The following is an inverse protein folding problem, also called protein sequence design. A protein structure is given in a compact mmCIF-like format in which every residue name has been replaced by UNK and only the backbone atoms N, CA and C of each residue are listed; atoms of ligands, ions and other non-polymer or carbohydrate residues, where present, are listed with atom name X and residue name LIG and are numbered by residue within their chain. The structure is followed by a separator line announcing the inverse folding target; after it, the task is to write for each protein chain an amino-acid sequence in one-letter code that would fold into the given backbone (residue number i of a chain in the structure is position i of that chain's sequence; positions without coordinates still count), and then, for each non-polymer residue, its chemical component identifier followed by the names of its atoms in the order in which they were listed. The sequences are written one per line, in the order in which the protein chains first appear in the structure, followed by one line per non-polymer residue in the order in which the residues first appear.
data_IF_435429238959
#
_entry.id   IF_435429238959
#
_cell.length_a   1.000
_cell.length_b   1.000
_cell.length_c   1.000
_cell.angle_alpha   90.00
_cell.angle_beta   90.00
_cell.angle_gamma   90.00
#
_symmetry.space_group_name_H-M   'P 1'
#
loop_
_entity.id
_entity.type
_entity.pdbx_description
1 polymer ?
#
# COMPACT_ATOMS: atom_id res chain seq x y z
N UNK A 1 18.18 28.16 91.97
CA UNK A 1 18.77 26.74 91.40
C UNK A 1 17.48 26.22 89.98
N UNK A 2 18.33 26.49 88.46
CA UNK A 2 17.13 26.05 87.62
C UNK A 2 17.53 25.18 86.84
N UNK A 3 17.30 24.16 86.58
CA UNK A 3 17.82 22.92 85.43
C UNK A 3 17.64 23.27 84.16
N UNK A 4 18.32 23.19 83.32
CA UNK A 4 18.29 23.60 82.11
C UNK A 4 17.93 22.33 81.44
N UNK A 5 17.14 21.57 80.65
CA UNK A 5 16.95 20.33 79.95
C UNK A 5 17.57 20.46 78.86
N UNK A 6 18.67 19.30 77.87
CA UNK A 6 19.48 19.10 77.18
C UNK A 6 18.11 19.12 75.78
N UNK A 7 18.56 19.96 74.83
CA UNK A 7 18.03 18.99 73.27
C UNK A 7 18.14 18.08 72.45
N UNK A 8 17.89 17.41 72.04
CA UNK A 8 17.95 16.14 71.11
C UNK A 8 18.30 16.57 69.54
N UNK A 9 18.93 16.22 68.77
CA UNK A 9 19.07 16.47 67.46
C UNK A 9 17.99 15.87 66.72
N UNK A 10 17.47 16.38 65.81
CA UNK A 10 16.20 15.89 64.68
C UNK A 10 17.29 15.67 63.86
N UNK A 11 17.13 14.38 63.24
CA UNK A 11 17.22 13.66 61.85
C UNK A 11 16.45 13.82 60.96
N UNK A 12 17.30 15.07 60.13
CA UNK A 12 16.68 15.02 58.83
C UNK A 12 17.08 13.89 57.72
N UNK A 13 15.96 13.38 58.06
CA UNK A 13 15.95 11.89 56.60
C UNK A 13 15.84 12.77 55.20
N UNK A 14 16.24 12.71 54.63
CA UNK A 14 16.30 12.77 52.87
C UNK A 14 15.45 12.04 52.40
N UNK A 15 14.57 12.21 52.01
CA UNK A 15 13.94 11.59 50.64
C UNK A 15 14.24 11.87 49.44
N UNK A 16 15.01 11.11 48.95
CA UNK A 16 15.86 10.49 47.56
C UNK A 16 14.42 10.62 46.61
N UNK A 17 13.93 11.33 45.70
CA UNK A 17 12.73 11.10 44.65
C UNK A 17 13.60 10.45 43.11
N UNK A 18 13.47 9.29 43.05
CA UNK A 18 14.11 8.27 42.00
C UNK A 18 12.91 8.41 40.74
N UNK A 19 13.32 9.99 39.85
CA UNK A 19 12.19 9.39 38.60
C UNK A 19 12.96 8.14 37.82
N UNK A 20 12.32 7.38 37.80
CA UNK A 20 12.37 6.32 36.70
C UNK A 20 11.52 6.99 35.45
N UNK A 21 12.70 7.60 34.51
CA UNK A 21 12.20 7.62 33.50
C UNK A 21 11.84 6.54 32.68
N UNK A 22 10.53 6.03 32.16
CA UNK A 22 10.32 5.54 31.13
C UNK A 22 10.97 5.40 30.06
N UNK A 23 11.54 4.90 29.31
CA UNK A 23 11.95 4.90 27.82
C UNK A 23 11.13 4.31 26.96
N UNK A 24 10.33 5.07 26.68
CA UNK A 24 9.42 4.78 25.40
C UNK A 24 10.07 4.57 24.21
N UNK A 25 10.52 3.05 24.16
CA UNK A 25 10.69 2.66 22.88
C UNK A 25 10.11 2.23 21.90
N UNK A 26 10.29 3.82 20.74
CA UNK A 26 9.72 3.96 19.65
C UNK A 26 10.06 2.60 19.21
N UNK A 27 9.04 1.98 18.11
CA UNK A 27 8.84 1.19 17.04
C UNK A 27 10.22 1.33 16.21
N UNK A 28 11.98 0.71 16.59
CA UNK A 28 12.43 0.60 15.20
C UNK A 28 12.16 0.79 13.68
N UNK A 29 12.17 1.74 13.15
CA UNK A 29 12.34 1.82 11.38
C UNK A 29 12.85 0.86 11.08
N UNK A 30 12.29 -0.19 10.99
CA UNK A 30 13.24 -1.05 10.06
C UNK A 30 13.99 -0.86 8.77
N UNK A 31 15.33 -0.48 8.74
CA UNK A 31 16.12 -0.11 7.37
C UNK A 31 15.53 -1.48 6.38
N UNK A 32 15.18 -0.70 5.10
CA UNK A 32 15.41 -1.42 3.89
C UNK A 32 17.02 -1.84 3.97
N UNK A 33 16.53 -3.74 4.27
CA UNK A 33 17.76 -4.38 3.57
C UNK A 33 17.96 -4.67 2.33
N UNK A 34 18.80 -4.73 1.83
CA UNK A 34 18.70 -5.59 0.02
C UNK A 34 17.89 -6.88 -0.02
N UNK A 35 16.88 -6.40 -0.46
CA UNK A 35 15.90 -8.02 -0.43
C UNK A 35 14.91 -7.51 -0.63
N UNK A 36 14.16 -5.91 -0.37
CA UNK A 36 12.90 -5.33 0.07
C UNK A 36 12.49 -5.30 1.43
N UNK A 37 11.48 -5.07 1.84
CA UNK A 37 10.70 -5.09 2.85
C UNK A 37 10.23 -5.96 3.63
N UNK A 38 10.59 -6.62 4.69
CA UNK A 38 10.49 -7.74 5.49
C UNK A 38 9.04 -6.94 6.77
N UNK A 39 8.26 -7.97 6.92
CA UNK A 39 7.34 -7.40 7.87
C UNK A 39 6.98 -8.29 8.50
N UNK A 40 6.89 -8.50 9.91
CA UNK A 40 6.43 -9.43 11.02
C UNK A 40 5.47 -9.71 10.84
N UNK A 41 4.73 -11.32 11.36
CA UNK A 41 3.46 -11.96 10.61
C UNK A 41 2.16 -11.37 11.85
N UNK A 42 1.56 -11.18 11.41
CA UNK A 42 0.11 -10.19 11.86
C UNK A 42 -1.24 -11.01 12.09
N UNK A 43 -1.62 -12.26 13.30
CA UNK A 43 -2.63 -12.65 13.41
C UNK A 43 -3.87 -12.49 13.28
N UNK A 44 -4.05 -10.71 13.16
CA UNK A 44 -5.31 -9.93 13.46
C UNK A 44 -5.51 -9.60 11.75
N UNK A 45 -4.48 -10.21 11.05
CA UNK A 45 -4.95 -10.00 9.39
C UNK A 45 -5.21 -11.64 8.68
N UNK A 46 -5.89 -11.48 7.92
CA UNK A 46 -6.41 -13.13 7.22
C UNK A 46 -4.82 -13.04 6.62
N UNK A 47 -4.33 -14.28 6.60
CA UNK A 47 -3.33 -14.77 6.55
C UNK A 47 -2.80 -14.70 4.86
N UNK A 48 -3.80 -14.92 3.92
CA UNK A 48 -3.62 -14.47 2.13
C UNK A 48 -3.38 -12.75 2.10
N UNK A 49 -3.75 -12.12 3.12
CA UNK A 49 -3.23 -10.49 3.21
C UNK A 49 -2.03 -9.89 3.79
N UNK A 50 -1.72 -10.83 4.62
CA UNK A 50 -0.64 -10.69 5.70
C UNK A 50 0.40 -10.63 5.24
N UNK A 51 1.11 -9.65 4.66
CA UNK A 51 2.13 -9.19 4.05
C UNK A 51 3.07 -9.74 4.93
N UNK A 52 4.51 -10.38 4.40
CA UNK A 52 5.31 -10.46 5.47
C UNK A 52 6.74 -10.16 4.61
N UNK A 53 6.67 -9.81 3.08
CA UNK A 53 7.55 -9.46 2.18
C UNK A 53 7.08 -8.76 1.16
N UNK A 54 7.70 -7.28 0.79
CA UNK A 54 7.46 -6.95 -0.26
C UNK A 54 8.85 -6.08 -1.20
N UNK A 55 8.62 -7.12 -2.48
CA UNK A 55 10.23 -6.55 -3.68
C UNK A 55 9.76 -6.43 -4.16
N UNK A 56 10.85 -5.27 -5.00
CA UNK A 56 10.90 -4.61 -6.13
C UNK A 56 13.03 -5.82 -7.22
N UNK A 57 12.58 -6.22 -7.86
CA UNK A 57 14.26 -6.59 -8.51
C UNK A 57 13.84 -5.83 -9.82
N UNK A 58 15.16 -5.92 -10.15
CA UNK A 58 15.52 -5.71 -11.81
C UNK A 58 16.47 -6.82 -12.71
N UNK A 59 16.05 -6.88 -14.06
CA UNK A 59 16.87 -7.34 -14.73
C UNK A 59 16.91 -7.07 -16.31
N UNK A 60 17.76 -6.55 -16.81
CA UNK A 60 17.47 -5.76 -18.07
C UNK A 60 16.79 -4.94 -18.21
N UNK A 61 15.98 -4.35 -18.75
CA UNK A 61 14.49 -3.87 -18.66
C UNK A 61 13.34 -3.91 -17.79
N UNK A 62 13.44 -5.14 -17.61
CA UNK A 62 12.25 -5.62 -16.73
C UNK A 62 12.67 -5.65 -14.92
N UNK A 63 11.10 -4.65 -14.41
CA UNK A 63 11.07 -4.98 -13.05
C UNK A 63 10.02 -5.80 -12.47
N UNK A 64 10.92 -7.19 -11.69
CA UNK A 64 9.74 -7.90 -10.94
C UNK A 64 9.33 -7.13 -9.58
N UNK A 65 7.86 -6.89 -9.61
CA UNK A 65 7.02 -6.80 -8.26
C UNK A 65 6.90 -8.30 -7.35
N UNK A 66 7.64 -8.52 -6.22
CA UNK A 66 6.52 -9.81 -5.62
C UNK A 66 6.47 -9.40 -4.29
N UNK A 67 5.30 -9.76 -3.66
CA UNK A 67 4.93 -9.62 -2.44
C UNK A 67 4.80 -11.61 -2.30
N UNK A 68 5.39 -11.33 -0.79
CA UNK A 68 5.15 -12.62 -0.30
C UNK A 68 4.00 -12.38 1.01
N UNK A 69 2.54 -13.42 1.28
CA UNK A 69 1.96 -13.19 2.54
C UNK A 69 1.84 -14.19 3.34
N UNK A 70 2.16 -14.44 4.67
CA UNK A 70 1.33 -15.87 5.58
C UNK A 70 0.48 -16.60 5.41
N UNK A 71 -0.26 -16.68 4.52
CA UNK A 71 -1.32 -17.81 4.02
C UNK A 71 -1.06 -17.91 2.07
N UNK A 72 -1.70 -18.67 1.58
CA UNK A 72 -2.07 -18.74 0.55
C UNK A 72 -2.62 -17.30 -0.36
N UNK A 73 -1.63 -16.64 -1.41
CA UNK A 73 -1.46 -15.43 -2.45
C UNK A 73 -2.51 -15.46 -3.22
N UNK A 74 -3.72 -14.91 -3.15
CA UNK A 74 -4.62 -15.14 -4.28
C UNK A 74 -6.05 -15.85 -3.58
N UNK A 75 -6.22 -16.10 -2.44
CA UNK A 75 -7.01 -17.46 -1.60
C UNK A 75 -8.23 -16.84 -2.04
N UNK A 76 -8.39 -15.05 -1.41
CA UNK A 76 -9.57 -14.93 -1.39
C UNK A 76 -9.80 -13.76 -1.77
N UNK A 77 -11.03 -13.70 -2.41
CA UNK A 77 -11.66 -12.61 -3.57
C UNK A 77 -12.76 -12.23 -3.00
N UNK A 78 -13.46 -10.92 -3.88
CA UNK A 78 -14.31 -9.94 -3.33
C UNK A 78 -15.96 -11.58 -3.60
N UNK A 79 -16.79 -10.93 -3.18
CA UNK A 79 -17.70 -11.69 -2.89
C UNK A 79 -18.82 -10.99 -4.67
N UNK A 80 -19.58 -11.42 -5.25
CA UNK A 80 -20.36 -11.39 -6.46
C UNK A 80 -21.45 -10.67 -5.84
N UNK A 81 -22.10 -9.63 -5.56
CA UNK A 81 -22.71 -8.48 -5.96
C UNK A 81 -23.67 -8.47 -6.65
N UNK A 82 -23.32 -8.53 -7.80
CA UNK A 82 -24.52 -8.11 -9.10
C UNK A 82 -24.66 -6.93 -9.06
N UNK A 83 -23.77 -5.61 -8.78
CA UNK A 83 -24.20 -4.46 -8.74
C UNK A 83 -22.43 -3.99 -8.99
N UNK A 84 -22.52 -2.75 -9.62
CA UNK A 84 -21.15 -1.66 -9.58
C UNK A 84 -21.42 -0.92 -8.13
N UNK A 85 -22.17 0.03 -8.32
CA UNK A 85 -22.29 0.22 -7.15
C UNK A 85 -21.84 -0.40 -5.96
N UNK A 86 -21.14 -0.28 -4.79
CA UNK A 86 -21.09 -0.82 -4.00
C UNK A 86 -20.25 -2.07 -3.60
N UNK A 87 -19.64 -3.10 -4.96
CA UNK A 87 -18.79 -3.83 -5.12
C UNK A 87 -17.66 -3.58 -4.70
N UNK A 88 -16.78 -4.52 -3.87
CA UNK A 88 -15.58 -4.74 -3.76
C UNK A 88 -14.66 -5.26 -4.38
N UNK A 89 -12.90 -4.78 -4.42
CA UNK A 89 -12.12 -4.64 -5.01
C UNK A 89 -11.27 -5.76 -4.10
N UNK A 90 -10.48 -6.73 -4.17
CA UNK A 90 -9.31 -7.05 -3.17
C UNK A 90 -8.19 -6.75 -4.17
N UNK A 91 -6.97 -6.37 -3.25
CA UNK A 91 -5.56 -5.76 -3.79
C UNK A 91 -4.59 -6.43 -3.16
N UNK A 92 -3.21 -6.60 -3.52
CA UNK A 92 -2.17 -6.51 -3.89
C UNK A 92 -1.31 -5.40 -4.22
N UNK A 93 -0.64 -4.64 -3.85
CA UNK A 93 -0.74 -2.92 -4.24
C UNK A 93 0.95 -2.80 -3.86
N UNK A 94 1.53 -1.90 -4.54
CA UNK A 94 3.28 -1.59 -4.88
C UNK A 94 3.19 -0.23 -5.14
N UNK A 95 3.19 0.55 -4.18
CA UNK A 95 2.74 2.21 -4.08
C UNK A 95 4.32 2.42 -4.23
N UNK A 96 4.57 2.92 -5.01
CA UNK A 96 5.73 3.89 -5.29
C UNK A 96 6.21 5.56 -5.40
N UNK A 97 7.52 5.75 -5.53
CA UNK A 97 7.54 7.02 -5.80
C UNK A 97 8.69 7.15 -7.52
N UNK A 98 7.53 6.52 -8.05
CA UNK A 98 7.87 6.51 -9.47
C UNK A 98 7.08 7.70 -10.16
N UNK A 99 7.54 8.62 -10.69
CA UNK A 99 6.86 9.57 -11.31
C UNK A 99 5.34 8.93 -12.14
N UNK A 100 4.18 9.47 -12.34
CA UNK A 100 3.52 8.68 -13.24
C UNK A 100 3.48 8.80 -14.52
N UNK A 101 4.37 10.46 -15.32
CA UNK A 101 4.60 10.25 -16.06
C UNK A 101 5.27 8.98 -17.23
N UNK A 102 6.04 8.47 -16.21
CA UNK A 102 6.81 7.45 -16.55
C UNK A 102 6.33 5.94 -17.95
N UNK A 103 5.02 5.94 -16.89
CA UNK A 103 3.75 5.22 -17.61
C UNK A 103 2.87 6.01 -18.22
N UNK A 104 3.23 7.35 -18.92
CA UNK A 104 2.25 7.59 -19.76
C UNK A 104 1.15 8.79 -19.21
N UNK A 105 0.95 8.58 -17.44
CA UNK A 105 -0.01 9.83 -17.01
C UNK A 105 0.14 11.25 -17.26
N UNK A 106 -0.24 11.84 -16.41
CA UNK A 106 0.03 13.54 -16.02
C UNK A 106 0.94 13.37 -15.41
N UNK A 107 2.23 14.04 -15.11
CA UNK A 107 3.13 13.96 -14.47
C UNK A 107 2.71 14.61 -12.90
N UNK A 108 3.40 14.20 -12.06
CA UNK A 108 3.17 14.49 -10.33
C UNK A 108 1.67 14.69 -10.51
N UNK A 109 0.77 14.02 -10.71
CA UNK A 109 -0.66 13.65 -10.42
C UNK A 109 -0.88 12.55 -9.24
N UNK A 110 0.12 12.06 -8.90
CA UNK A 110 -0.10 11.23 -7.31
C UNK A 110 1.03 10.39 -6.90
N UNK A 111 0.66 9.29 -6.26
CA UNK A 111 1.51 8.18 -6.01
C UNK A 111 1.23 7.09 -7.57
N UNK A 112 2.08 6.86 -7.81
CA UNK A 112 1.76 5.62 -9.31
C UNK A 112 1.83 4.03 -8.03
N UNK A 113 1.28 3.41 -7.93
CA UNK A 113 1.03 1.99 -7.82
C UNK A 113 0.78 0.67 -8.70
N UNK A 114 1.85 0.16 -8.99
CA UNK A 114 1.75 -1.11 -9.55
C UNK A 114 0.24 -1.92 -8.30
N UNK A 115 -0.42 -2.33 -8.84
CA UNK A 115 -2.12 -3.16 -8.52
C UNK A 115 -2.27 -4.80 -8.95
N UNK A 116 -2.26 -5.72 -8.20
CA UNK A 116 -3.07 -6.50 -8.58
C UNK A 116 -4.28 -7.11 -7.99
N UNK A 117 -5.66 -7.04 -8.97
CA UNK A 117 -6.51 -6.79 -8.17
C UNK A 117 -7.50 -8.08 -8.81
N UNK A 118 -8.35 -8.52 -7.99
CA UNK A 118 -9.59 -8.85 -8.38
C UNK A 118 -11.20 -8.79 -7.67
N UNK A 119 -11.82 -8.04 -8.90
CA UNK A 119 -13.42 -8.23 -8.84
C UNK A 119 -14.56 -8.34 -9.49
N UNK A 120 -15.49 -8.93 -9.44
CA UNK A 120 -16.12 -9.80 -9.67
C UNK A 120 -17.54 -9.34 -10.89
N UNK A 121 -17.64 -8.15 -10.08
CA UNK A 121 -19.09 -7.51 -10.66
C UNK A 121 -18.97 -6.77 -11.58
N UNK A 122 -17.55 -6.16 -12.56
CA UNK A 122 -17.43 -5.35 -13.87
C UNK A 122 -16.09 -5.85 -14.41
N UNK A 123 -15.82 -4.95 -15.55
CA UNK A 123 -14.92 -5.64 -16.62
C UNK A 123 -13.57 -4.03 -16.61
N UNK A 124 -13.08 -3.94 -16.28
CA UNK A 124 -11.80 -3.07 -16.70
C UNK A 124 -10.48 -3.45 -17.62
N UNK A 125 -10.64 -4.08 -17.91
CA UNK A 125 -9.99 -4.82 -18.96
C UNK A 125 -10.52 -5.13 -20.44
N UNK A 126 -11.14 -4.07 -21.29
CA UNK A 126 -11.66 -4.29 -22.33
C UNK A 126 -10.69 -4.69 -23.14
N UNK A 127 -9.15 -4.57 -23.41
CA UNK A 127 -8.65 -5.10 -24.32
C UNK A 127 -8.02 -6.62 -24.55
N UNK A 128 -8.02 -7.40 -23.45
CA UNK A 128 -8.35 -8.51 -23.36
C UNK A 128 -9.67 -9.16 -22.39
N UNK A 129 -10.06 -10.42 -23.18
CA UNK A 129 -11.10 -11.27 -22.06
C UNK A 129 -11.12 -11.83 -21.05
N UNK A 130 -10.92 -10.94 -19.98
CA UNK A 130 -10.68 -11.53 -18.37
C UNK A 130 -11.95 -12.04 -17.81
N UNK A 131 -11.97 -13.17 -17.07
CA UNK A 131 -12.76 -13.67 -16.68
C UNK A 131 -13.39 -13.03 -14.99
N UNK A 132 -14.51 -12.89 -15.34
CA UNK A 132 -15.29 -12.36 -13.82
C UNK A 132 -14.68 -12.63 -12.47
N UNK A 133 -13.62 -11.93 -12.16
CA UNK A 133 -12.89 -12.24 -10.68
C UNK A 133 -11.82 -12.81 -10.55
N UNK A 134 -11.08 -13.30 -11.79
CA UNK A 134 -9.87 -13.24 -12.00
C UNK A 134 -9.24 -12.07 -11.63
N UNK A 135 -7.71 -12.54 -11.18
CA UNK A 135 -6.53 -11.73 -10.81
C UNK A 135 -5.76 -11.29 -12.09
N UNK A 136 -5.87 -9.67 -12.30
CA UNK A 136 -5.05 -8.85 -13.17
C UNK A 136 -4.68 -8.24 -12.77
N UNK A 137 -3.71 -6.96 -13.30
CA UNK A 137 -2.67 -6.31 -12.88
C UNK A 137 -3.71 -4.59 -13.92
N UNK A 138 -2.86 -3.68 -13.08
CA UNK A 138 -3.49 -2.28 -13.11
C UNK A 138 -1.79 -1.45 -12.55
N UNK A 139 -1.68 -0.33 -13.58
CA UNK A 139 -1.38 0.49 -12.87
C UNK A 139 -2.56 1.82 -12.29
N UNK A 140 -2.26 2.32 -11.54
CA UNK A 140 -3.34 3.20 -10.58
C UNK A 140 -2.56 4.40 -10.03
N UNK A 141 -3.14 5.71 -10.06
CA UNK A 141 -2.44 6.85 -9.33
C UNK A 141 -3.58 7.01 -8.51
N UNK A 142 -2.80 7.38 -7.12
CA UNK A 142 -3.39 7.18 -6.05
C UNK A 142 -3.30 8.78 -5.39
N UNK A 143 -4.39 9.35 -4.81
CA UNK A 143 -4.61 10.41 -3.71
C UNK A 143 -5.35 10.35 -2.55
N UNK A 144 -5.07 11.63 -1.59
CA UNK A 144 -5.52 11.35 0.05
C UNK A 144 -7.19 12.03 -0.67
N UNK A 145 -7.94 11.66 -0.05
CA UNK A 145 -9.82 11.87 -0.15
C UNK A 145 -10.20 11.96 0.57
N UNK A 146 -10.72 12.77 1.82
CA UNK A 146 -11.59 12.90 3.05
C UNK A 146 -13.19 12.13 2.53
N UNK A 147 -13.08 12.19 1.08
CA UNK A 147 -14.70 11.68 0.87
C UNK A 147 -14.83 10.47 0.57
N UNK A 148 -13.62 9.93 0.96
CA UNK A 148 -13.40 8.14 0.89
C UNK A 148 -12.84 8.12 2.83
N UNK A 149 -12.82 9.17 3.80
CA UNK A 149 -12.64 9.03 4.89
C UNK A 149 -11.44 9.70 5.17
N UNK A 150 -11.03 10.07 6.78
CA UNK A 150 -10.07 11.02 6.98
C UNK A 150 -8.62 9.95 7.07
N UNK A 151 -7.90 10.39 6.23
CA UNK A 151 -6.50 10.38 5.83
C UNK A 151 -6.38 8.57 5.04
N UNK A 152 -7.85 8.63 4.17
CA UNK A 152 -7.67 7.43 3.19
C UNK A 152 -7.03 7.45 1.68
N UNK A 153 -7.09 6.75 1.22
CA UNK A 153 -7.01 7.16 -0.52
C UNK A 153 -8.03 6.75 -1.37
N UNK A 154 -7.56 7.55 -2.43
CA UNK A 154 -8.78 7.26 -3.53
C UNK A 154 -7.81 7.04 -5.02
N UNK A 155 -8.62 5.98 -5.97
CA UNK A 155 -8.08 5.90 -7.32
C UNK A 155 -7.80 7.47 -7.46
N UNK A 156 -7.15 8.19 -8.30
CA UNK A 156 -7.47 10.05 -8.93
C UNK A 156 -8.39 9.60 -9.86
N UNK A 157 -9.48 10.58 -9.53
CA UNK A 157 -10.67 10.61 -10.64
C UNK A 157 -9.98 11.30 -11.56
N UNK A 158 -10.62 11.02 -12.81
CA UNK A 158 -10.85 12.39 -13.85
C UNK A 158 -11.45 13.30 -13.94
N UNK A 159 -12.00 14.36 -13.86
CA UNK A 159 -13.26 15.50 -13.82
C UNK A 159 -13.62 15.28 -15.44
N UNK A 160 -14.92 15.50 -15.75
CA UNK A 160 -15.92 15.57 -16.20
C UNK A 160 -15.56 16.82 -17.61
N UNK A 161 -15.04 16.14 -18.81
CA UNK A 161 -14.33 17.42 -19.59
C UNK A 161 -12.51 17.42 -19.97
N UNK A 162 -12.64 17.09 -18.31
CA UNK A 162 -10.56 17.34 -18.71
C UNK A 162 -10.51 16.01 -19.34
N UNK A 163 -9.19 16.95 -19.90
CA UNK A 163 -8.03 15.38 -20.73
C UNK A 163 -6.13 15.48 -20.53
N UNK A 164 -6.51 15.10 -19.56
CA UNK A 164 -4.75 14.57 -18.86
C UNK A 164 -4.27 13.72 -19.50
N UNK A 165 -3.35 13.86 -19.69
CA UNK A 165 -2.69 13.02 -20.42
C UNK A 165 -2.51 11.24 -19.85
N UNK A 166 -2.83 10.08 -20.71
CA UNK A 166 -3.55 8.79 -19.91
C UNK A 166 -2.36 8.00 -21.12
N UNK A 167 -2.36 6.74 -20.67
CA UNK A 167 -1.54 6.14 -20.93
C UNK A 167 -2.51 4.99 -22.35
N UNK A 168 -1.29 4.30 -23.11
CA UNK A 168 -2.07 3.59 -24.40
C UNK A 168 -3.15 2.43 -24.26
N UNK A 169 -3.17 1.77 -22.81
CA UNK A 169 -4.01 0.85 -22.57
C UNK A 169 -4.93 1.45 -21.66
N UNK A 170 -5.13 2.55 -21.69
CA UNK A 170 -6.37 2.95 -20.58
C UNK A 170 -7.80 2.76 -20.89
N UNK A 171 -8.40 2.12 -19.84
CA UNK A 171 -9.46 1.16 -20.75
C UNK A 171 -10.87 2.28 -20.46
N UNK A 172 -10.65 3.14 -20.65
CA UNK A 172 -12.06 4.24 -20.92
C UNK A 172 -12.42 4.60 -19.34
N UNK A 173 -12.13 4.40 -18.41
CA UNK A 173 -12.90 4.48 -16.90
C UNK A 173 -12.40 5.86 -16.57
N UNK A 174 -13.80 7.17 -15.54
CA UNK A 174 -12.98 8.29 -15.55
C UNK A 174 -12.33 8.74 -14.24
N UNK A 175 -10.93 7.62 -14.17
CA UNK A 175 -10.27 7.92 -13.02
C UNK A 175 -8.87 7.35 -13.97
N UNK A 176 -7.39 7.76 -13.36
CA UNK A 176 -6.25 7.79 -13.50
C UNK A 176 -5.82 6.28 -13.25
N UNK A 177 -5.83 5.20 -14.35
CA UNK A 177 -6.05 3.53 -14.25
C UNK A 177 -5.56 3.23 -15.44
N UNK A 178 -4.52 2.33 -15.45
CA UNK A 178 -4.00 1.22 -16.68
C UNK A 178 -4.20 0.10 -16.78
N UNK A 179 -4.77 -0.33 -17.76
CA UNK A 179 -4.80 -1.88 -17.98
C UNK A 179 -3.91 -2.66 -18.98
N UNK A 180 -2.77 -2.62 -18.64
CA UNK A 180 -1.92 -3.02 -19.94
C UNK A 180 -1.84 -4.30 -20.46
N UNK A 181 -2.42 -5.20 -18.99
CA UNK A 181 -2.20 -6.82 -19.74
C UNK A 181 -1.40 -7.69 -19.01
N UNK A 182 -0.10 -7.30 -18.30
CA UNK A 182 0.41 -8.31 -17.51
C UNK A 182 0.12 -9.25 -16.78
N UNK A 183 -0.22 -10.19 -16.65
CA UNK A 183 -0.91 -11.73 -16.07
C UNK A 183 0.00 -11.91 -14.39
N UNK A 184 -0.45 -11.97 -13.50
CA UNK A 184 0.24 -11.84 -12.18
C UNK A 184 0.40 -13.62 -12.06
N UNK A 185 1.67 -14.35 -11.20
CA UNK A 185 1.81 -14.89 -11.17
C UNK A 185 1.31 -15.23 -9.67
N UNK A 186 0.60 -16.50 -9.56
CA UNK A 186 0.44 -16.93 -8.17
C UNK A 186 1.60 -18.24 -7.81
N UNK A 187 2.01 -18.29 -6.88
CA UNK A 187 2.79 -19.39 -6.36
C UNK A 187 2.72 -19.91 -4.47
N UNK A 188 1.86 -20.27 -4.50
CA UNK A 188 1.87 -20.73 -2.88
C UNK A 188 1.45 -19.65 -1.96
N UNK A 189 2.53 -18.74 -1.24
CA UNK A 189 2.65 -17.73 -0.43
C UNK A 189 2.78 -16.49 -1.21
N UNK A 190 3.11 -16.30 -2.28
CA UNK A 190 3.67 -15.53 -2.88
C UNK A 190 2.81 -15.16 -4.41
N UNK A 191 2.95 -13.67 -4.74
CA UNK A 191 2.32 -12.98 -6.15
C UNK A 191 3.62 -12.19 -6.60
N UNK A 192 3.46 -12.26 -8.20
CA UNK A 192 4.91 -11.74 -8.52
C UNK A 192 3.97 -11.22 -10.25
N UNK A 193 4.10 -9.59 -10.53
CA UNK A 193 4.39 -9.29 -11.65
C UNK A 193 5.76 -8.74 -12.29
N UNK A 194 5.61 -8.98 -13.60
CA UNK A 194 7.10 -8.51 -14.54
C UNK A 194 6.48 -7.71 -15.55
N UNK A 195 7.47 -6.82 -15.17
CA UNK A 195 6.73 -5.11 -15.87
C UNK A 195 8.07 -4.82 -16.89
N UNK A 196 7.99 -4.25 -18.01
CA UNK A 196 9.33 -4.17 -18.75
C UNK A 196 9.25 -2.12 -18.56
N UNK A 197 10.19 -2.09 -18.36
CA UNK A 197 9.90 -0.36 -18.51
C UNK A 197 11.08 0.23 -19.77
N UNK A 198 10.62 1.52 -20.15
CA UNK A 198 11.50 2.01 -21.62
C UNK A 198 13.06 2.80 -20.79
N UNK A 199 12.61 3.02 -19.34
CA UNK A 199 13.84 3.44 -18.92
C UNK A 199 13.43 3.03 -17.37
N UNK A 200 14.63 1.86 -16.94
CA UNK A 200 14.51 0.98 -15.95
C UNK A 200 15.15 2.24 -14.59
N UNK A 201 15.55 2.73 -14.88
CA UNK A 201 16.86 3.91 -14.06
C UNK A 201 15.39 4.73 -13.24
N UNK A 202 14.45 4.90 -13.73
CA UNK A 202 13.42 5.24 -13.21
C UNK A 202 13.03 4.10 -11.97
N UNK A 203 12.94 3.16 -12.24
CA UNK A 203 12.54 2.02 -11.28
C UNK A 203 13.68 2.16 -10.32
N UNK A 204 15.17 1.69 -10.68
CA UNK A 204 16.14 1.71 -9.68
C UNK A 204 15.95 2.93 -8.76
N UNK A 205 15.98 4.16 -9.28
CA UNK A 205 15.66 5.27 -8.56
C UNK A 205 14.51 5.14 -7.20
N UNK A 206 13.61 4.58 -7.57
CA UNK A 206 12.23 5.00 -6.49
C UNK A 206 12.28 4.27 -5.02
N UNK A 207 11.63 4.57 -4.30
CA UNK A 207 11.22 3.71 -3.33
C UNK A 207 9.99 3.46 -3.21
N UNK A 208 9.78 2.46 -2.42
CA UNK A 208 8.22 1.52 -2.62
C UNK A 208 8.03 0.97 -1.17
N UNK A 209 6.38 0.42 -1.10
CA UNK A 209 6.14 -0.19 -0.34
C UNK A 209 5.21 -1.17 -0.88
N UNK A 210 4.76 -1.97 0.33
CA UNK A 210 3.88 -3.11 -0.06
C UNK A 210 2.35 -3.44 0.56
N UNK A 211 1.54 -3.18 0.04
CA UNK A 211 0.52 -3.17 0.76
C UNK A 211 -0.60 -3.99 0.24
N UNK A 212 -1.42 -4.60 1.33
CA UNK A 212 -2.87 -5.07 0.58
C UNK A 212 -4.12 -4.41 1.59
N UNK A 213 -4.93 -4.24 0.38
CA UNK A 213 -6.24 -3.59 0.52
C UNK A 213 -7.43 -4.05 -0.26
N UNK A 214 -8.28 -3.18 0.41
CA UNK A 214 -9.52 -3.61 -0.08
C UNK A 214 -10.17 -2.48 -0.73
N UNK A 215 -10.54 -2.20 -1.44
CA UNK A 215 -11.40 -0.98 -2.52
C UNK A 215 -12.70 -1.40 -2.34
N UNK A 216 -13.78 0.16 -2.56
CA UNK A 216 -15.04 -0.22 -2.81
C UNK A 216 -15.42 1.12 -3.80
N UNK A 217 -16.50 0.52 -4.90
CA UNK A 217 -16.68 1.50 -5.76
C UNK A 217 -17.91 1.93 -5.32
N UNK A 218 -18.09 3.12 -5.64
CA UNK A 218 -19.19 4.32 -4.99
C UNK A 218 -19.78 4.44 -6.44
N UNK A 219 -21.36 4.57 -5.77
CA UNK A 219 -22.54 5.03 -7.17
C UNK A 219 -22.09 6.25 -7.86
N UNK A 220 -21.32 6.90 -7.73
CA UNK A 220 -20.69 8.48 -8.27
C UNK A 220 -19.21 7.75 -9.18
N UNK A 221 -19.35 8.16 -10.45
CA UNK A 221 -18.46 8.02 -11.05
C UNK A 221 -17.06 9.10 -11.18
N UNK A 222 -17.74 10.09 -10.32
CA UNK A 222 -16.63 11.39 -10.98
C UNK A 222 -16.21 12.10 -9.15
N UNK A 223 -17.06 11.29 -7.72
CA UNK A 223 -16.95 11.94 -6.87
C UNK A 223 -16.94 10.72 -5.46
N UNK A 224 -15.73 10.31 -4.79
CA UNK A 224 -14.86 9.57 -5.88
C UNK A 224 -15.37 8.60 -6.45
N UNK A 225 -14.88 7.52 -7.38
CA UNK A 225 -15.17 6.58 -7.83
C UNK A 225 -14.67 4.94 -7.14
N UNK A 226 -13.45 5.29 -6.98
CA UNK A 226 -13.20 4.18 -6.37
C UNK A 226 -12.45 4.53 -5.13
N UNK A 227 -12.98 4.50 -3.69
CA UNK A 227 -12.40 4.54 -2.19
C UNK A 227 -11.41 3.54 -1.74
N UNK A 228 -10.16 3.60 -1.36
CA UNK A 228 -9.54 2.92 -0.20
C UNK A 228 -10.30 2.40 0.76
N UNK A 229 -11.01 1.26 0.87
CA UNK A 229 -12.06 1.33 2.05
C UNK A 229 -11.44 0.25 3.41
N UNK A 230 -10.88 -0.32 3.18
CA UNK A 230 -9.76 -0.95 4.18
C UNK A 230 -8.41 -1.07 3.94
N UNK A 231 -7.58 -0.91 4.75
CA UNK A 231 -6.26 -1.35 4.19
C UNK A 231 -5.97 -2.48 5.21
N UNK A 232 -5.66 -3.55 4.87
CA UNK A 232 -5.50 -5.12 5.77
C UNK A 232 -4.04 -4.95 6.53
N UNK A 233 -2.85 -4.88 5.71
CA UNK A 233 -1.64 -4.80 6.31
C UNK A 233 -0.60 -3.63 5.06
N UNK A 234 0.19 -2.80 5.91
CA UNK A 234 1.42 -2.06 5.02
C UNK A 234 2.67 -3.11 5.90
N UNK A 235 3.27 -3.07 4.76
CA UNK A 235 4.79 -3.89 5.18
C UNK A 235 5.36 -3.34 5.93
N UNK A 236 5.81 -1.90 5.44
CA UNK A 236 6.59 -0.87 6.28
C UNK A 236 6.10 -0.41 7.54
N UNK A 237 4.70 -0.47 7.67
CA UNK A 237 3.98 -0.36 8.74
C UNK A 237 3.22 0.86 8.45
N UNK A 238 4.01 2.09 7.73
CA UNK A 238 3.52 3.57 8.00
C UNK A 238 3.48 4.13 6.49
N UNK A 239 3.44 3.35 5.50
CA UNK A 239 3.40 3.63 3.99
C UNK A 239 4.74 5.00 3.28
N UNK A 240 5.63 4.66 4.07
CA UNK A 240 6.72 5.48 4.40
C UNK A 240 7.36 5.14 2.66
N UNK A 241 7.35 4.50 2.19
CA UNK A 241 7.85 3.87 0.93
C UNK A 241 9.68 3.49 1.07
N UNK A 242 10.09 2.91 2.26
CA UNK A 242 11.42 2.72 2.54
C UNK A 242 12.38 1.92 1.41
N UNK A 243 11.31 1.01 0.63
CA UNK A 243 11.86 0.02 -0.19
C UNK A 243 12.68 0.01 -1.24
N UNK A 244 13.85 -0.31 -1.47
CA UNK A 244 14.35 0.01 -2.46
C UNK A 244 14.97 -1.32 -3.47
N UNK A 245 14.43 -1.05 -4.80
CA UNK A 245 14.84 -1.92 -5.65
C UNK A 245 15.78 -2.98 -5.64
N UNK A 246 16.30 -4.20 -5.51
CA UNK A 246 17.46 -5.20 -6.15
C UNK A 246 18.30 -5.11 -7.09
N UNK A 247 19.15 -4.65 -7.90
CA UNK A 247 19.99 -4.95 -9.52
C UNK A 247 20.34 -6.07 -9.33
#
# INVERSE_FOLDING_TARGET
MTTIPKTAPVARVALALACLVAAASSPAHETATSGGIQSPTNKAVLAPFDVVQARISTEGNVATFHMAVSGKAGANKPAKTGKLAGSSVFSYVWPTRIDPAALGFEAKSGILALAVVSHPDFNDTPLWNDKPGAWHTHWVVLQGDEACGKGTLKVVDIPEGAKPRLPKTWPGLPILLDSPGWLPRFHGATVEVRVPFDDIATVTAAGFDGVTAGLRVNASMHNPLLCVAQVFKVASGDLSLPGKPDQ
#
